data_IF_495971048353
#
_entry.id   IF_495971048353
#
_cell.length_a   1.000
_cell.length_b   1.000
_cell.length_c   1.000
_cell.angle_alpha   90.00
_cell.angle_beta   90.00
_cell.angle_gamma   90.00
#
_symmetry.space_group_name_H-M   'P 1'
#
loop_
_entity.id
_entity.type
_entity.pdbx_description
1 polymer ?
#
# COMPACT_ATOMS: atom_id res chain seq x y z
N UNK A 1 -20.18 5.66 16.07
CA UNK A 1 -19.23 5.01 16.31
C UNK A 1 -18.63 5.25 17.91
N UNK A 2 -18.64 3.86 18.54
CA UNK A 2 -18.19 4.12 19.68
C UNK A 2 -17.01 3.82 19.57
N UNK A 3 -16.05 3.95 20.70
CA UNK A 3 -14.46 4.28 20.57
C UNK A 3 -13.86 2.30 20.56
N UNK A 4 -14.31 1.48 21.15
CA UNK A 4 -14.32 0.39 21.03
C UNK A 4 -14.39 -0.33 19.74
N UNK A 5 -15.51 -0.05 18.85
CA UNK A 5 -15.94 -0.97 17.78
C UNK A 5 -14.81 -0.04 16.71
N UNK A 6 -14.44 1.14 17.07
CA UNK A 6 -13.48 1.60 16.00
C UNK A 6 -12.03 1.07 16.61
N UNK A 7 -11.62 1.22 17.84
CA UNK A 7 -10.36 0.10 18.01
C UNK A 7 -10.59 -1.56 17.10
N UNK A 8 -11.73 -2.20 17.15
CA UNK A 8 -11.71 -3.86 17.01
C UNK A 8 -11.39 -3.28 15.18
N UNK A 9 -11.49 -2.67 14.64
CA UNK A 9 -11.63 -2.29 13.23
C UNK A 9 -10.13 -1.90 13.00
N UNK A 10 -9.76 -1.31 13.33
CA UNK A 10 -8.27 -0.69 13.21
C UNK A 10 -7.29 -1.96 13.64
N UNK A 11 -7.53 -2.78 15.09
CA UNK A 11 -6.44 -3.90 14.71
C UNK A 11 -6.56 -4.88 13.85
N UNK A 12 -7.74 -5.06 12.87
CA UNK A 12 -7.63 -6.04 11.77
C UNK A 12 -7.54 -5.46 10.55
N UNK A 13 -7.46 -3.45 10.65
CA UNK A 13 -6.79 -2.71 9.35
C UNK A 13 -5.40 -2.33 9.22
N UNK A 14 -4.64 -2.22 10.87
CA UNK A 14 -3.79 -1.09 11.00
C UNK A 14 -2.65 -1.68 9.68
N UNK A 15 -2.59 -3.26 9.47
CA UNK A 15 -1.48 -4.21 8.83
C UNK A 15 -1.77 -3.57 7.28
N UNK A 16 -3.08 -3.50 6.86
CA UNK A 16 -3.40 -3.65 5.52
C UNK A 16 -2.92 -2.17 5.15
N UNK A 17 -3.14 -0.61 6.14
CA UNK A 17 -3.51 0.61 5.94
C UNK A 17 -1.92 0.58 6.23
N UNK A 18 -1.11 0.30 7.07
CA UNK A 18 0.41 0.10 6.91
C UNK A 18 1.13 0.03 5.46
N UNK A 19 0.55 -1.32 4.90
CA UNK A 19 1.50 -1.53 3.92
C UNK A 19 0.79 -1.12 2.47
N UNK A 20 -0.48 -0.66 2.20
CA UNK A 20 -0.55 0.10 1.38
C UNK A 20 0.16 2.10 1.17
N UNK A 21 0.46 1.99 2.70
CA UNK A 21 1.43 3.64 3.21
C UNK A 21 2.31 3.64 2.21
N UNK A 22 3.18 2.31 2.87
CA UNK A 22 4.58 2.19 2.35
C UNK A 22 4.86 1.90 1.20
N UNK A 23 3.93 0.98 0.21
CA UNK A 23 3.74 0.88 -1.12
C UNK A 23 4.20 2.45 -1.61
N UNK A 24 3.28 3.88 -1.50
CA UNK A 24 3.47 4.48 -1.81
C UNK A 24 4.50 5.12 -1.71
N UNK A 25 4.70 5.81 -0.46
CA UNK A 25 5.82 6.69 0.48
C UNK A 25 7.15 6.27 0.54
N UNK A 26 7.38 4.87 0.32
CA UNK A 26 8.62 3.90 0.27
C UNK A 26 9.39 4.37 1.75
N UNK A 27 8.88 4.63 3.15
CA UNK A 27 9.33 5.11 3.83
C UNK A 27 9.09 4.48 5.40
N UNK A 28 9.50 3.99 6.11
CA UNK A 28 9.05 3.43 7.11
C UNK A 28 8.18 4.27 8.18
N UNK A 29 8.91 5.59 8.34
CA UNK A 29 8.65 6.68 9.23
C UNK A 29 7.37 6.90 8.78
N UNK A 30 7.64 7.82 7.28
CA UNK A 30 6.42 8.58 6.57
C UNK A 30 5.29 7.67 6.67
N UNK A 31 5.20 5.82 6.27
CA UNK A 31 4.65 5.45 6.67
C UNK A 31 3.17 5.06 7.66
N UNK A 32 4.23 4.92 8.82
CA UNK A 32 3.95 5.33 10.26
C UNK A 32 3.03 6.66 10.21
N UNK A 33 3.88 7.61 9.93
CA UNK A 33 2.59 8.73 10.09
C UNK A 33 1.41 9.08 9.74
N UNK A 34 1.58 8.53 8.23
CA UNK A 34 0.13 8.30 7.19
C UNK A 34 -0.53 7.71 7.79
N UNK A 35 -0.72 6.26 8.32
CA UNK A 35 -1.16 5.68 9.15
C UNK A 35 -1.76 6.28 10.26
N UNK A 36 -0.94 7.28 11.09
CA UNK A 36 -1.41 7.79 12.36
C UNK A 36 -2.76 9.04 11.66
N UNK A 37 -2.21 9.55 11.01
CA UNK A 37 -2.98 11.05 10.10
C UNK A 37 -3.85 10.51 9.72
N UNK A 38 -4.11 9.52 9.00
CA UNK A 38 -5.46 8.48 8.38
C UNK A 38 -6.19 8.30 9.53
N UNK A 39 -5.92 7.95 10.82
CA UNK A 39 -6.56 7.47 11.27
C UNK A 39 -7.25 8.66 12.76
N UNK A 40 -6.64 9.56 12.84
CA UNK A 40 -6.81 10.88 13.07
C UNK A 40 -8.14 10.96 12.37
N UNK A 41 -8.02 11.06 10.85
CA UNK A 41 -9.18 11.87 9.70
C UNK A 41 -10.33 11.11 10.05
N UNK A 42 -10.14 9.58 10.09
CA UNK A 42 -11.12 8.83 10.10
C UNK A 42 -11.87 9.11 11.61
N UNK A 43 -11.30 9.56 12.71
CA UNK A 43 -12.25 9.18 13.90
C UNK A 43 -12.79 10.71 13.89
N UNK A 44 -12.21 11.72 13.47
CA UNK A 44 -13.05 13.03 13.01
C UNK A 44 -13.92 13.27 12.60
N UNK A 45 -13.93 11.96 11.36
CA UNK A 45 -15.52 11.85 10.40
C UNK A 45 -16.11 10.23 10.99
N UNK A 46 -16.13 10.22 12.02
CA UNK A 46 -16.19 8.87 12.29
C UNK A 46 -17.87 8.26 12.16
N UNK A 47 -18.89 9.69 12.13
CA UNK A 47 -20.17 9.34 11.59
C UNK A 47 -20.28 9.20 10.33
N UNK A 48 -19.55 9.78 9.39
CA UNK A 48 -19.71 9.76 8.31
C UNK A 48 -18.99 8.11 8.08
N UNK A 49 -18.03 7.32 8.74
CA UNK A 49 -17.46 5.86 8.79
C UNK A 49 -19.11 5.09 9.42
N UNK A 50 -19.76 5.44 9.95
CA UNK A 50 -21.01 4.84 10.55
C UNK A 50 -22.24 4.48 9.45
N UNK A 51 -21.73 5.68 8.64
CA UNK A 51 -22.90 5.70 7.60
C UNK A 51 -22.67 5.03 6.23
N UNK A 52 -21.74 4.50 5.99
CA UNK A 52 -20.90 3.94 4.60
C UNK A 52 -20.88 2.35 4.85
N UNK A 53 -21.07 1.69 3.97
CA UNK A 53 -21.55 -0.07 3.74
C UNK A 53 -20.42 -0.78 3.82
N UNK A 54 -19.19 0.00 3.21
CA UNK A 54 -17.66 -0.67 3.46
C UNK A 54 -16.70 0.18 4.40
N UNK A 55 -16.54 -0.46 5.50
CA UNK A 55 -15.57 0.79 6.08
C UNK A 55 -14.22 0.67 5.83
N UNK A 56 -13.97 -0.61 5.77
CA UNK A 56 -12.53 -1.40 5.34
C UNK A 56 -12.35 -0.25 3.92
N UNK A 57 -13.17 0.00 2.83
CA UNK A 57 -12.91 0.00 2.04
C UNK A 57 -12.52 1.94 2.09
N UNK A 58 -13.34 2.15 2.84
CA UNK A 58 -13.62 3.83 2.92
C UNK A 58 -12.17 3.98 3.88
N UNK A 59 -11.45 3.11 4.81
CA UNK A 59 -10.88 3.55 5.49
C UNK A 59 -9.44 3.56 5.32
N UNK A 60 -9.35 2.00 3.65
CA UNK A 60 -8.18 2.00 2.51
C UNK A 60 -8.02 3.79 1.97
N UNK A 61 -8.98 4.07 1.48
CA UNK A 61 -9.36 4.91 0.66
C UNK A 61 -8.73 6.27 1.45
N UNK A 62 -8.90 6.60 2.50
CA UNK A 62 -8.47 7.62 3.53
C UNK A 62 -6.84 7.64 3.53
N UNK A 63 -6.23 6.02 3.95
CA UNK A 63 -4.91 5.98 3.60
C UNK A 63 -4.23 6.45 2.59
N UNK A 64 -4.86 5.90 1.40
CA UNK A 64 -4.49 5.88 0.26
C UNK A 64 -4.14 7.75 -0.31
N UNK A 65 -5.43 8.26 0.09
CA UNK A 65 -5.41 9.92 -0.05
C UNK A 65 -4.14 10.52 0.69
N UNK A 66 -3.82 10.27 2.28
CA UNK A 66 -3.15 10.86 2.97
C UNK A 66 -1.91 10.36 2.81
N UNK A 67 -1.57 9.20 2.44
CA UNK A 67 0.11 8.46 1.48
C UNK A 67 -0.03 9.44 0.17
N UNK A 68 -0.91 9.55 -0.54
CA UNK A 68 -0.13 10.23 -1.76
C UNK A 68 -0.38 11.82 -1.69
N UNK A 69 -0.87 12.54 -0.71
CA UNK A 69 -0.73 13.69 -0.49
C UNK A 69 0.82 14.21 0.35
N UNK A 70 1.15 12.97 1.24
CA UNK A 70 2.47 13.14 1.58
C UNK A 70 3.67 12.68 0.98
N UNK A 71 3.50 11.54 -0.11
CA UNK A 71 4.34 11.55 -0.84
C UNK A 71 4.79 12.78 -1.92
N UNK A 72 3.11 13.08 -2.31
CA UNK A 72 3.68 14.33 -3.25
C UNK A 72 4.18 15.98 -2.74
N UNK A 73 4.05 16.21 -1.36
CA UNK A 73 4.35 17.42 -0.55
C UNK A 73 6.24 17.27 -0.55
N UNK A 74 6.49 15.74 -0.24
CA UNK A 74 8.16 15.45 -0.05
C UNK A 74 8.71 15.84 -1.49
N UNK A 75 7.89 14.94 -2.90
CA UNK A 75 8.70 15.49 -4.06
C UNK A 75 8.73 16.96 -4.39
N UNK A 76 7.91 17.82 -4.32
CA UNK A 76 8.20 19.29 -4.32
C UNK A 76 9.22 19.68 -3.32
N UNK A 77 9.28 19.30 -2.33
CA UNK A 77 10.37 19.90 -0.86
C UNK A 77 12.31 19.22 -1.37
N UNK A 78 11.58 18.02 -2.19
CA UNK A 78 13.24 17.93 -2.54
C UNK A 78 13.27 17.37 -3.85
N UNK A 79 14.33 17.68 -4.64
CA UNK A 79 14.32 17.79 -6.03
C UNK A 79 15.60 16.73 -6.29
N UNK A 80 15.42 15.18 -6.29
CA UNK A 80 16.22 14.14 -6.34
C UNK A 80 16.92 13.96 -5.67
N UNK A 81 16.55 12.85 -4.83
CA UNK A 81 17.54 11.72 -4.09
C UNK A 81 16.49 10.15 -3.93
N UNK A 82 16.99 9.44 -4.52
CA UNK A 82 16.29 7.83 -4.30
C UNK A 82 17.42 7.72 -3.17
N UNK A 83 16.06 7.69 -2.00
CA UNK A 83 17.24 6.88 -0.84
C UNK A 83 16.53 5.35 -0.21
N UNK A 84 17.32 4.49 -1.39
CA UNK A 84 16.81 3.44 -0.99
C UNK A 84 17.17 3.18 0.62
N UNK A 85 15.93 2.70 1.62
CA UNK A 85 16.44 2.26 2.72
C UNK A 85 15.79 0.82 3.28
N UNK A 86 17.10 0.65 3.65
CA UNK A 86 17.08 -0.95 4.09
C UNK A 86 16.09 -1.33 5.32
N UNK A 87 15.12 -2.40 5.21
CA UNK A 87 14.42 -2.57 6.84
C UNK A 87 14.95 -3.73 7.62
N UNK A 88 15.75 -3.31 8.53
CA UNK A 88 16.26 -4.35 9.38
C UNK A 88 14.95 -4.42 10.31
N UNK A 89 14.72 -6.19 10.55
CA UNK A 89 13.68 -6.30 11.22
C UNK A 89 14.24 -7.74 12.14
N UNK A 90 14.16 -8.37 13.24
CA UNK A 90 14.84 -9.16 13.36
C UNK A 90 14.48 -10.71 14.06
N UNK A 91 15.55 -12.05 14.19
CA UNK A 91 15.58 -12.57 14.97
C UNK A 91 14.70 -14.11 14.34
N UNK A 92 15.00 -14.48 13.80
CA UNK A 92 15.36 -16.15 13.35
C UNK A 92 16.56 -16.67 12.64
N UNK A 93 16.75 -17.84 11.94
CA UNK A 93 18.17 -18.57 11.63
C UNK A 93 18.31 -17.68 10.71
N UNK A 94 20.02 -17.32 10.64
CA UNK A 94 20.15 -16.27 9.98
C UNK A 94 20.16 -16.47 8.32
N UNK A 95 20.42 -17.69 7.66
CA UNK A 95 20.47 -18.10 6.74
C UNK A 95 19.25 -18.07 5.58
N UNK A 96 18.27 -18.88 6.56
CA UNK A 96 16.57 -18.73 5.79
C UNK A 96 16.56 -18.06 5.49
N UNK A 97 16.25 -17.03 6.79
CA UNK A 97 16.40 -15.49 6.88
C UNK A 97 16.88 -14.50 5.82
N UNK A 98 17.96 -15.04 5.48
CA UNK A 98 18.92 -13.91 4.59
C UNK A 98 18.09 -14.00 3.14
N UNK A 99 17.85 -15.88 2.84
CA UNK A 99 17.29 -16.05 1.42
C UNK A 99 16.14 -15.45 1.31
N UNK A 100 15.00 -15.78 2.39
CA UNK A 100 13.69 -14.54 1.90
C UNK A 100 13.39 -13.72 2.20
N UNK A 101 14.28 -12.87 3.09
CA UNK A 101 14.62 -11.32 3.03
C UNK A 101 15.42 -11.02 1.51
N UNK A 102 16.19 -11.41 1.25
CA UNK A 102 16.36 -11.17 -0.21
C UNK A 102 15.91 -11.65 -1.62
N UNK A 103 14.77 -12.90 -1.49
CA UNK A 103 13.12 -12.91 -2.24
C UNK A 103 12.05 -11.93 -2.31
N UNK A 104 12.31 -11.47 -0.76
CA UNK A 104 10.93 -10.40 -0.73
C UNK A 104 11.54 -8.73 -1.14
N UNK A 105 13.16 -8.68 -1.06
CA UNK A 105 13.55 -7.54 -1.40
C UNK A 105 13.30 -7.31 -3.18
N UNK A 106 13.78 -8.54 -3.59
CA UNK A 106 13.44 -8.24 -5.11
C UNK A 106 12.21 -8.40 -5.56
N UNK A 107 11.09 -8.83 -4.80
CA UNK A 107 9.92 -8.85 -4.98
C UNK A 107 9.03 -7.36 -5.17
N UNK A 108 9.67 -6.56 -4.00
CA UNK A 108 9.46 -5.29 -3.76
C UNK A 108 9.86 -4.53 -4.51
N UNK A 109 11.33 -4.29 -5.17
CA UNK A 109 12.21 -3.58 -6.01
C UNK A 109 11.37 -4.05 -7.15
N UNK A 110 10.81 -4.88 -7.55
CA UNK A 110 10.08 -5.55 -8.72
C UNK A 110 8.74 -4.61 -8.95
N UNK A 111 8.18 -4.37 -7.93
CA UNK A 111 6.56 -3.73 -7.71
C UNK A 111 7.05 -2.33 -7.68
N UNK A 112 8.14 -2.17 -7.04
CA UNK A 112 8.43 -0.49 -7.39
C UNK A 112 9.01 0.15 -7.90
N UNK A 113 9.39 -1.12 -9.09
CA UNK A 113 9.96 -0.43 -10.37
C UNK A 113 8.70 -0.13 -11.32
N UNK A 114 7.63 -0.56 -10.80
CA UNK A 114 6.08 -0.05 -11.76
C UNK A 114 5.63 1.32 -11.59
N UNK A 115 4.98 1.60 -13.03
CA UNK A 115 4.12 2.93 -12.82
C UNK A 115 3.46 2.80 -11.78
N UNK A 116 3.14 4.10 -11.34
CA UNK A 116 2.48 4.33 -9.46
C UNK A 116 0.79 3.64 -9.71
N UNK A 117 0.01 3.36 -10.67
CA UNK A 117 -1.14 3.41 -11.21
C UNK A 117 -0.80 2.08 -11.32
N UNK A 118 0.16 0.97 -11.46
CA UNK A 118 0.03 -0.47 -11.91
C UNK A 118 0.47 -0.63 -10.26
N UNK A 119 1.49 0.01 -9.78
CA UNK A 119 1.84 -0.46 -8.56
C UNK A 119 0.58 -0.32 -7.44
N UNK A 120 -0.26 0.14 -7.43
CA UNK A 120 -1.23 0.80 -6.55
C UNK A 120 -2.20 -0.72 -6.49
N UNK A 121 -2.26 -1.05 -7.80
CA UNK A 121 -3.53 -2.01 -8.05
C UNK A 121 -2.91 -3.37 -8.31
N UNK A 122 -1.74 -3.33 -7.94
CA UNK A 122 -0.99 -4.76 -7.71
C UNK A 122 -1.20 -4.41 -6.24
N UNK A 123 -0.69 -3.78 -5.36
CA UNK A 123 -0.74 -3.80 -4.24
C UNK A 123 -2.04 -4.31 -3.37
N UNK A 124 -3.75 -3.50 -4.18
CA UNK A 124 -4.47 -3.71 -3.59
C UNK A 124 -5.45 -5.18 -4.01
N UNK A 125 -5.32 -5.90 -4.98
CA UNK A 125 -5.53 -7.09 -5.75
C UNK A 125 -4.45 -8.26 -5.17
N UNK A 126 -3.37 -8.35 -5.43
CA UNK A 126 -2.96 -9.36 -5.31
C UNK A 126 -1.95 -9.68 -3.98
N UNK A 127 -2.30 -8.58 -3.52
CA UNK A 127 -1.31 -8.65 -2.18
C UNK A 127 -2.48 -8.10 -0.97
N UNK A 128 -3.61 -7.61 -1.04
CA UNK A 128 -4.34 -7.47 -0.25
C UNK A 128 -5.98 -7.96 -0.02
N UNK A 129 -5.96 -7.94 -1.76
CA UNK A 129 -7.25 -9.47 -2.17
C UNK A 129 -8.74 -8.55 -2.30
N UNK A 130 -8.52 -6.80 -2.69
CA UNK A 130 -9.57 -6.57 -2.93
C UNK A 130 -10.50 -7.30 -4.30
N UNK A 131 -11.81 -7.07 -4.25
CA UNK A 131 -12.27 -7.21 -5.72
C UNK A 131 -11.70 -6.00 -6.75
N UNK A 132 -12.22 -6.28 -7.83
CA UNK A 132 -12.34 -5.40 -8.99
C UNK A 132 -13.09 -4.12 -8.64
N UNK A 133 -14.26 -4.37 -8.34
CA UNK A 133 -15.53 -3.76 -7.83
C UNK A 133 -14.63 -2.38 -6.41
N UNK A 134 -14.12 -3.29 -5.23
CA UNK A 134 -13.44 -2.60 -3.96
C UNK A 134 -12.51 -1.49 -4.69
N UNK A 135 -11.74 -1.94 -5.52
CA UNK A 135 -10.58 -1.07 -5.92
C UNK A 135 -11.24 0.37 -6.80
N UNK A 136 -11.95 0.28 -7.46
CA UNK A 136 -12.52 1.02 -8.54
C UNK A 136 -13.21 2.08 -7.51
N UNK A 137 -13.45 1.60 -6.34
CA UNK A 137 -14.34 2.87 -5.20
C UNK A 137 -13.22 3.17 -4.59
N UNK A 138 -12.20 2.66 -4.43
CA UNK A 138 -11.06 3.15 -3.58
C UNK A 138 -10.01 4.08 -4.30
N UNK A 139 -10.04 3.57 -5.31
CA UNK A 139 -8.90 4.83 -6.57
C UNK A 139 -9.63 5.36 -7.50
N UNK A 140 -10.80 5.46 -7.65
CA UNK A 140 -11.71 5.99 -8.64
C UNK A 140 -11.39 5.74 -9.66
N UNK A 141 -10.51 4.59 -10.34
CA UNK A 141 -10.55 4.09 -11.63
C UNK A 141 -12.02 3.42 -11.85
N UNK A 142 -11.93 3.30 -13.11
CA UNK A 142 -13.02 1.80 -13.41
C UNK A 142 -12.80 0.99 -13.39
N UNK A 143 -13.44 -0.12 -13.61
CA UNK A 143 -12.81 -1.27 -13.19
C UNK A 143 -12.64 -2.04 -14.62
N UNK A 144 -13.06 -1.53 -16.06
CA UNK A 144 -12.12 -1.85 -16.95
C UNK A 144 -10.43 -1.36 -17.08
N UNK A 145 -10.13 -0.11 -16.23
CA UNK A 145 -8.77 0.43 -15.67
C UNK A 145 -8.20 -0.16 -15.09
N UNK A 146 -8.72 -1.00 -13.94
CA UNK A 146 -8.13 -1.41 -13.01
C UNK A 146 -7.74 -3.06 -14.05
N UNK A 147 -8.39 -3.77 -14.52
CA UNK A 147 -7.89 -4.77 -15.40
C UNK A 147 -6.87 -4.39 -16.49
N UNK A 148 -6.88 -3.40 -17.10
CA UNK A 148 -6.06 -2.93 -17.75
C UNK A 148 -4.88 -2.56 -16.93
N UNK A 149 -4.38 -2.05 -16.16
CA UNK A 149 -3.47 -1.68 -14.95
C UNK A 149 -3.01 -3.10 -14.43
N UNK A 150 -3.75 -3.93 -13.97
CA UNK A 150 -3.41 -5.71 -13.52
C UNK A 150 -2.38 -6.38 -14.39
N UNK A 151 -3.12 -6.24 -15.54
CA UNK A 151 -2.29 -6.92 -17.24
C UNK A 151 -1.38 -6.84 -17.67
N UNK A 152 -1.05 -5.28 -17.44
CA UNK A 152 0.13 -4.83 -18.30
C UNK A 152 1.03 -4.62 -16.85
N UNK A 153 0.78 -4.45 -15.26
CA UNK A 153 1.39 -4.45 -14.24
C UNK A 153 2.12 -6.10 -14.23
N UNK A 154 1.13 -6.86 -14.31
CA UNK A 154 1.38 -8.64 -14.33
C UNK A 154 2.53 -9.34 -15.49
N UNK A 155 2.29 -8.43 -16.52
CA UNK A 155 2.99 -8.91 -17.84
C UNK A 155 4.17 -8.24 -17.56
N UNK A 156 4.37 -7.32 -16.85
CA UNK A 156 6.01 -6.45 -16.62
C UNK A 156 7.08 -7.39 -15.31
N UNK A 157 5.92 -7.35 -14.31
CA UNK A 157 6.53 -8.70 -13.47
C UNK A 157 6.97 -9.73 -14.29
N UNK A 158 6.04 -10.93 -15.03
CA UNK A 158 6.97 -11.84 -15.47
C UNK A 158 8.02 -11.49 -16.35
N UNK A 159 7.63 -10.45 -17.00
CA UNK A 159 9.44 -10.00 -17.91
C UNK A 159 10.40 -10.46 -17.32
N UNK A 160 10.15 -9.71 -16.01
CA UNK A 160 11.08 -9.11 -15.22
C UNK A 160 11.80 -10.63 -14.81
N UNK A 161 10.88 -11.34 -14.25
CA UNK A 161 10.74 -12.65 -13.56
C UNK A 161 11.95 -13.84 -14.87
N UNK A 162 11.65 -13.72 -15.82
CA UNK A 162 11.85 -13.91 -16.85
C UNK A 162 13.83 -13.71 -17.43
N UNK A 163 13.32 -12.57 -17.54
CA UNK A 163 15.28 -11.89 -17.79
C UNK A 163 16.29 -12.29 -16.22
N UNK A 164 15.68 -12.56 -15.15
CA UNK A 164 16.76 -12.91 -14.13
C UNK A 164 16.47 -14.61 -13.88
N UNK A 165 16.14 -15.34 -14.58
CA UNK A 165 16.51 -16.64 -14.31
C UNK A 165 17.30 -17.30 -15.55
N UNK A 166 17.59 -16.49 -16.76
CA UNK A 166 18.39 -17.03 -17.81
C UNK A 166 19.73 -15.61 -17.10
#
# INVERSE_FOLDING_TARGET
MQIQEFNHIIQKLKDKMYRLAYRIVKDDEEARDVVQDALIKIWTKRDRLSEVDNKEAYMMTMTRNVAIDKYRSRKMETSDIDEHYDLESGSADPERIAMAKDAMRRVQKMIDSLPENHRLVVQLRDIEGYSYKEISEMTGFSIEKVKVYLHRARTRLKEHFKNKVL
#
